data_IF_064535940507
#
_entry.id   IF_064535940507
#
_cell.length_a   1.000
_cell.length_b   1.000
_cell.length_c   1.000
_cell.angle_alpha   90.00
_cell.angle_beta   90.00
_cell.angle_gamma   90.00
#
_symmetry.space_group_name_H-M   'P 1'
#
loop_
_entity.id
_entity.type
_entity.pdbx_description
1 polymer ?
2 non-polymer ?
3 non-polymer ?
4 non-polymer ?
5 non-polymer ?
6 water ?
#
# COMPACT_ATOMS: atom_id res chain seq x y z
N UNK A 6 -1.09 -10.04 -12.85
CA UNK A 6 -1.95 -9.36 -13.82
C UNK A 6 -3.15 -8.71 -13.13
N UNK A 7 -3.19 -7.39 -13.16
CA UNK A 7 -4.24 -6.61 -12.51
C UNK A 7 -5.09 -5.86 -13.53
N UNK A 8 -6.41 -6.01 -13.45
CA UNK A 8 -7.31 -5.31 -14.35
C UNK A 8 -7.86 -4.03 -13.71
N UNK A 9 -7.63 -2.91 -14.38
CA UNK A 9 -8.07 -1.62 -13.89
C UNK A 9 -9.00 -0.94 -14.89
N UNK A 10 -10.23 -0.66 -14.45
CA UNK A 10 -11.22 -0.04 -15.32
C UNK A 10 -11.42 1.43 -14.95
N UNK A 11 -11.26 2.31 -15.93
CA UNK A 11 -11.39 3.74 -15.72
C UNK A 11 -12.73 4.26 -16.24
N UNK A 12 -13.59 4.73 -15.33
CA UNK A 12 -14.90 5.25 -15.71
C UNK A 12 -15.06 6.72 -15.28
N UNK A 13 -15.95 7.42 -15.96
CA UNK A 13 -16.18 8.83 -15.70
C UNK A 13 -16.83 9.52 -16.88
N UNK A 14 -17.28 10.75 -16.67
CA UNK A 14 -17.99 11.51 -17.72
C UNK A 14 -17.13 11.74 -18.96
N UNK A 15 -17.78 12.17 -20.03
CA UNK A 15 -17.08 12.48 -21.27
C UNK A 15 -16.18 13.69 -21.13
N UNK A 16 -15.02 13.61 -21.78
CA UNK A 16 -14.06 14.71 -21.83
C UNK A 16 -13.61 15.19 -20.44
N UNK A 17 -13.35 14.24 -19.55
CA UNK A 17 -12.82 14.59 -18.23
C UNK A 17 -11.33 14.27 -18.15
N UNK A 18 -10.83 13.51 -19.12
CA UNK A 18 -9.41 13.20 -19.19
C UNK A 18 -9.05 11.75 -18.96
N UNK A 19 -10.02 10.85 -19.08
CA UNK A 19 -9.79 9.43 -18.86
C UNK A 19 -8.76 8.84 -19.84
N UNK A 20 -8.98 9.10 -21.13
CA UNK A 20 -8.07 8.58 -22.16
C UNK A 20 -6.70 9.25 -22.08
N UNK A 21 -6.70 10.55 -21.81
CA UNK A 21 -5.45 11.32 -21.73
C UNK A 21 -4.53 10.86 -20.61
N UNK A 22 -5.11 10.52 -19.45
CA UNK A 22 -4.29 10.12 -18.31
C UNK A 22 -3.71 8.73 -18.54
N UNK A 23 -4.39 7.92 -19.34
CA UNK A 23 -3.91 6.59 -19.68
C UNK A 23 -2.78 6.64 -20.70
N UNK A 24 -2.93 7.53 -21.69
CA UNK A 24 -1.93 7.67 -22.73
C UNK A 24 -0.67 8.35 -22.21
N UNK A 25 -0.86 9.38 -21.40
CA UNK A 25 0.25 10.13 -20.82
C UNK A 25 1.06 9.27 -19.84
N UNK A 26 0.41 8.27 -19.26
CA UNK A 26 1.07 7.41 -18.29
C UNK A 26 1.78 6.24 -18.96
N UNK A 27 1.31 5.84 -20.13
CA UNK A 27 1.85 4.67 -20.82
C UNK A 27 2.83 5.03 -21.93
N UNK A 28 2.67 6.22 -22.51
CA UNK A 28 3.52 6.62 -23.64
C UNK A 28 4.13 8.01 -23.45
N UNK A 29 3.83 8.65 -22.32
CA UNK A 29 4.32 9.99 -22.01
C UNK A 29 4.00 11.01 -23.10
N UNK A 30 2.80 10.91 -23.66
CA UNK A 30 2.36 11.83 -24.68
C UNK A 30 1.08 12.54 -24.26
N UNK A 31 0.43 13.21 -25.20
CA UNK A 31 -0.82 13.91 -24.92
C UNK A 31 -1.59 14.20 -26.19
N UNK A 32 -2.81 13.64 -26.30
CA UNK A 32 -3.67 13.84 -27.48
C UNK A 32 -4.02 15.31 -27.71
N UNK A 35 -9.36 15.89 -29.64
CA UNK A 35 -10.25 15.15 -28.76
C UNK A 35 -11.07 14.11 -29.54
N UNK A 36 -10.83 12.84 -29.23
CA UNK A 36 -11.55 11.75 -29.86
C UNK A 36 -12.28 10.91 -28.81
N UNK A 37 -13.62 10.98 -28.79
CA UNK A 37 -14.43 10.21 -27.85
C UNK A 37 -14.17 8.71 -27.95
N UNK A 38 -13.54 8.15 -26.93
CA UNK A 38 -13.16 6.74 -26.93
C UNK A 38 -14.36 5.82 -26.68
N UNK A 39 -14.62 4.92 -27.61
CA UNK A 39 -15.64 3.89 -27.44
C UNK A 39 -15.12 2.82 -26.48
N UNK A 40 -14.00 2.21 -26.85
CA UNK A 40 -13.26 1.31 -25.97
C UNK A 40 -11.85 1.07 -26.49
N UNK A 41 -10.88 1.10 -25.57
CA UNK A 41 -9.49 0.81 -25.91
C UNK A 41 -8.78 0.11 -24.77
N UNK A 42 -7.88 -0.81 -25.10
CA UNK A 42 -7.08 -1.52 -24.11
C UNK A 42 -5.68 -0.96 -24.00
N UNK A 43 -5.14 -0.96 -22.78
CA UNK A 43 -3.78 -0.51 -22.54
C UNK A 43 -3.11 -1.40 -21.50
N UNK A 44 -1.94 -1.94 -21.83
CA UNK A 44 -1.22 -2.80 -20.89
C UNK A 44 0.23 -2.35 -20.76
N UNK A 45 0.62 -1.96 -19.54
CA UNK A 45 1.97 -1.51 -19.27
C UNK A 45 2.57 -2.29 -18.10
N UNK A 46 3.88 -2.51 -18.16
CA UNK A 46 4.58 -3.22 -17.08
C UNK A 46 4.99 -2.26 -15.97
N UNK A 47 4.46 -2.49 -14.77
CA UNK A 47 4.78 -1.66 -13.63
C UNK A 47 5.63 -2.42 -12.62
N UNK A 48 6.72 -1.80 -12.18
CA UNK A 48 7.62 -2.42 -11.22
C UNK A 48 7.32 -1.95 -9.81
N UNK A 49 6.84 -2.85 -8.96
CA UNK A 49 6.55 -2.50 -7.57
C UNK A 49 7.84 -2.55 -6.75
N UNK A 50 8.29 -1.37 -6.34
CA UNK A 50 9.54 -1.24 -5.60
C UNK A 50 9.32 -0.52 -4.27
N UNK A 51 8.09 -0.51 -3.80
CA UNK A 51 7.74 0.21 -2.58
C UNK A 51 7.76 1.71 -2.83
N UNK A 52 7.51 2.09 -4.08
CA UNK A 52 7.50 3.50 -4.47
C UNK A 52 6.12 3.93 -4.96
N UNK A 56 4.77 -3.65 -1.59
CA UNK A 56 5.80 -4.68 -1.63
C UNK A 56 5.30 -5.98 -1.01
N UNK A 57 6.08 -7.04 -1.16
CA UNK A 57 5.73 -8.35 -0.64
C UNK A 57 6.15 -8.48 0.83
N UNK A 58 7.03 -7.58 1.26
CA UNK A 58 7.50 -7.58 2.64
C UNK A 58 6.45 -7.01 3.59
N UNK A 59 5.65 -6.08 3.07
CA UNK A 59 4.60 -5.44 3.87
C UNK A 59 3.37 -6.33 3.96
N UNK A 60 3.23 -7.25 3.00
CA UNK A 60 2.07 -8.13 2.95
C UNK A 60 2.21 -9.31 3.92
N UNK A 61 3.39 -9.46 4.51
CA UNK A 61 3.61 -10.50 5.50
C UNK A 61 2.97 -10.11 6.83
N UNK A 62 1.90 -10.80 7.20
CA UNK A 62 1.17 -10.48 8.42
C UNK A 62 1.64 -11.34 9.59
N UNK A 63 2.87 -11.13 10.01
CA UNK A 63 3.44 -11.83 11.17
C UNK A 63 4.12 -10.84 12.09
N UNK A 64 4.31 -11.24 13.35
CA UNK A 64 5.05 -10.42 14.29
C UNK A 64 6.55 -10.49 14.02
N UNK A 65 7.08 -9.50 13.31
CA UNK A 65 8.51 -9.46 13.07
C UNK A 65 9.04 -8.03 12.93
N UNK A 66 10.34 -7.87 13.17
CA UNK A 66 11.03 -6.61 12.97
C UNK A 66 12.37 -6.84 12.29
N UNK A 67 12.90 -5.79 11.67
CA UNK A 67 14.23 -5.85 11.06
C UNK A 67 15.11 -4.72 11.61
N UNK A 68 16.33 -5.06 12.01
CA UNK A 68 17.24 -4.08 12.58
C UNK A 68 18.52 -3.94 11.77
N UNK A 69 19.30 -2.91 12.09
CA UNK A 69 20.54 -2.63 11.38
C UNK A 69 21.73 -2.64 12.35
N UNK A 70 22.52 -3.73 12.31
CA UNK A 70 23.66 -3.90 13.23
C UNK A 70 24.80 -2.95 12.93
N UNK A 71 24.80 -2.37 11.73
CA UNK A 71 25.85 -1.43 11.34
C UNK A 71 25.62 -0.05 11.97
N UNK A 72 24.42 0.16 12.51
CA UNK A 72 24.11 1.40 13.21
C UNK A 72 24.15 1.19 14.72
N UNK A 73 24.54 2.24 15.46
CA UNK A 73 24.70 2.20 16.93
C UNK A 73 23.47 1.63 17.66
N UNK A 74 23.73 0.70 18.58
CA UNK A 74 22.71 0.10 19.43
C UNK A 74 21.70 -0.75 18.64
N UNK A 75 22.03 -1.04 17.39
CA UNK A 75 21.26 -1.94 16.55
C UNK A 75 19.77 -1.58 16.46
N UNK A 76 19.46 -0.43 15.83
CA UNK A 76 18.10 0.12 15.80
C UNK A 76 17.15 -0.59 14.84
N UNK A 77 15.85 -0.53 15.14
CA UNK A 77 14.83 -1.08 14.27
C UNK A 77 14.61 -0.19 13.05
N UNK A 78 14.73 -0.77 11.87
CA UNK A 78 14.52 -0.03 10.63
C UNK A 78 13.20 -0.43 9.96
N UNK A 79 12.61 -1.52 10.44
CA UNK A 79 11.33 -1.97 9.91
C UNK A 79 10.53 -2.73 10.95
N UNK A 80 9.23 -2.48 11.00
CA UNK A 80 8.34 -3.17 11.92
C UNK A 80 7.01 -3.46 11.26
N UNK A 81 6.59 -4.73 11.31
CA UNK A 81 5.35 -5.16 10.70
C UNK A 81 4.12 -4.57 11.40
N UNK A 82 3.01 -4.53 10.69
CA UNK A 82 1.74 -4.08 11.25
C UNK A 82 1.32 -4.95 12.42
N UNK A 83 1.59 -6.25 12.31
CA UNK A 83 1.23 -7.21 13.36
C UNK A 83 2.01 -6.94 14.63
N UNK A 84 3.29 -6.61 14.47
CA UNK A 84 4.15 -6.30 15.61
C UNK A 84 3.65 -5.06 16.34
N UNK A 85 3.12 -4.11 15.59
CA UNK A 85 2.61 -2.86 16.16
C UNK A 85 1.32 -3.10 16.95
N UNK A 86 0.46 -3.95 16.43
CA UNK A 86 -0.80 -4.28 17.08
C UNK A 86 -0.58 -5.07 18.37
N UNK A 87 0.42 -5.93 18.36
CA UNK A 87 0.74 -6.75 19.53
C UNK A 87 1.38 -5.90 20.64
N UNK A 88 2.42 -5.16 20.28
CA UNK A 88 3.18 -4.41 21.26
C UNK A 88 2.51 -3.10 21.66
N UNK A 89 1.41 -2.77 20.99
CA UNK A 89 0.63 -1.57 21.27
C UNK A 89 1.42 -0.29 21.08
N UNK A 90 2.47 -0.37 20.25
CA UNK A 90 3.29 0.80 19.92
C UNK A 90 3.00 1.29 18.51
N UNK A 91 3.11 2.59 18.30
CA UNK A 91 3.02 3.13 16.95
C UNK A 91 4.39 3.04 16.28
N UNK A 92 4.42 3.16 14.97
CA UNK A 92 5.65 3.02 14.20
C UNK A 92 6.67 4.09 14.57
N UNK A 93 6.21 5.34 14.70
CA UNK A 93 7.10 6.46 14.98
C UNK A 93 7.74 6.36 16.36
N UNK A 94 7.13 5.60 17.26
CA UNK A 94 7.63 5.46 18.62
C UNK A 94 8.81 4.49 18.73
N UNK A 95 8.86 3.50 17.86
CA UNK A 95 9.87 2.45 17.99
C UNK A 95 10.83 2.37 16.82
N UNK A 96 10.49 3.01 15.71
CA UNK A 96 11.34 3.00 14.52
C UNK A 96 12.63 3.78 14.78
N UNK A 97 13.74 3.05 14.91
CA UNK A 97 15.03 3.67 15.15
C UNK A 97 15.56 3.41 16.55
N UNK A 98 14.83 2.61 17.31
CA UNK A 98 15.24 2.28 18.67
C UNK A 98 15.44 0.78 18.84
N UNK A 99 16.35 0.41 19.75
CA UNK A 99 16.60 -0.99 20.06
C UNK A 99 15.37 -1.65 20.66
N UNK A 100 15.14 -2.91 20.32
CA UNK A 100 13.93 -3.61 20.75
C UNK A 100 14.01 -4.13 22.18
N UNK A 101 14.79 -3.46 23.03
CA UNK A 101 14.90 -3.87 24.42
C UNK A 101 13.80 -3.26 25.30
N UNK A 102 13.01 -2.36 24.72
CA UNK A 102 11.92 -1.73 25.47
C UNK A 102 10.84 -2.75 25.82
N UNK A 103 10.78 -3.84 25.06
CA UNK A 103 9.80 -4.90 25.29
C UNK A 103 10.06 -5.64 26.59
N UNK A 104 11.30 -5.60 27.07
CA UNK A 104 11.67 -6.33 28.28
C UNK A 104 11.21 -5.60 29.53
N UNK A 105 11.11 -6.33 30.64
CA UNK A 105 10.67 -5.75 31.89
C UNK A 105 11.20 -6.49 33.11
N UNK A 106 10.50 -6.36 34.24
CA UNK A 106 10.88 -6.92 35.54
C UNK A 106 11.04 -8.44 35.54
N UNK A 107 10.02 -9.15 35.07
CA UNK A 107 10.02 -10.61 35.11
C UNK A 107 10.80 -11.25 33.96
N UNK A 108 11.34 -10.41 33.08
CA UNK A 108 12.12 -10.90 31.95
C UNK A 108 13.43 -11.52 32.41
N UNK A 109 13.63 -12.79 32.07
CA UNK A 109 14.85 -13.51 32.45
C UNK A 109 16.06 -12.90 31.77
N UNK A 110 16.93 -12.27 32.56
CA UNK A 110 18.10 -11.59 32.03
C UNK A 110 19.12 -12.57 31.44
N UNK A 111 19.15 -13.79 31.97
CA UNK A 111 20.06 -14.83 31.47
C UNK A 111 19.71 -15.23 30.05
N UNK A 112 18.43 -15.11 29.71
CA UNK A 112 17.96 -15.39 28.36
C UNK A 112 18.33 -14.23 27.44
N UNK A 113 18.30 -13.03 27.97
CA UNK A 113 18.66 -11.83 27.21
C UNK A 113 20.14 -11.87 26.84
N UNK A 114 20.96 -12.44 27.73
CA UNK A 114 22.39 -12.59 27.48
C UNK A 114 22.62 -13.51 26.28
N UNK A 115 21.83 -14.58 26.18
CA UNK A 115 21.92 -15.50 25.06
C UNK A 115 21.60 -14.81 23.74
N UNK A 116 20.70 -13.82 23.82
CA UNK A 116 20.34 -13.03 22.64
C UNK A 116 21.48 -12.10 22.25
N UNK A 117 22.07 -11.46 23.26
CA UNK A 117 23.19 -10.55 23.04
C UNK A 117 24.38 -11.28 22.41
N UNK A 118 24.66 -12.48 22.90
CA UNK A 118 25.75 -13.29 22.37
C UNK A 118 25.50 -13.69 20.93
N UNK A 119 24.23 -13.90 20.59
CA UNK A 119 23.85 -14.27 19.24
C UNK A 119 24.07 -13.13 18.26
N UNK A 120 23.81 -11.91 18.72
CA UNK A 120 23.99 -10.73 17.88
C UNK A 120 25.47 -10.40 17.74
N UNK A 121 26.20 -10.50 18.84
CA UNK A 121 27.63 -10.22 18.85
C UNK A 121 28.39 -11.19 17.94
N UNK A 122 28.03 -12.47 18.02
CA UNK A 122 28.66 -13.49 17.21
C UNK A 122 27.99 -13.64 15.85
N UNK A 123 26.92 -12.86 15.65
CA UNK A 123 26.15 -12.85 14.41
C UNK A 123 25.65 -14.24 14.03
N UNK A 124 24.97 -14.90 14.97
CA UNK A 124 24.42 -16.23 14.75
C UNK A 124 22.91 -16.24 14.94
N UNK A 125 22.30 -17.39 14.71
CA UNK A 125 20.87 -17.57 14.93
C UNK A 125 20.60 -18.04 16.36
N UNK A 126 19.47 -17.63 16.92
CA UNK A 126 19.09 -18.06 18.25
C UNK A 126 17.57 -18.12 18.37
N UNK A 127 17.08 -19.09 19.12
CA UNK A 127 15.65 -19.25 19.37
C UNK A 127 15.40 -19.44 20.85
N UNK A 128 14.75 -18.47 21.47
CA UNK A 128 14.55 -18.49 22.91
C UNK A 128 13.11 -18.17 23.29
N UNK A 129 12.79 -18.34 24.57
CA UNK A 129 11.50 -17.94 25.10
C UNK A 129 11.70 -16.99 26.28
N UNK A 130 11.07 -15.82 26.21
CA UNK A 130 11.23 -14.82 27.26
C UNK A 130 9.96 -13.99 27.42
N UNK A 131 9.84 -13.32 28.56
CA UNK A 131 8.67 -12.52 28.86
C UNK A 131 8.86 -11.07 28.42
N UNK A 132 8.01 -10.62 27.50
CA UNK A 132 8.02 -9.23 27.06
C UNK A 132 6.78 -8.48 27.53
N UNK A 133 6.81 -7.16 27.39
CA UNK A 133 5.72 -6.30 27.83
C UNK A 133 5.29 -5.36 26.72
N UNK A 134 3.99 -5.14 26.60
CA UNK A 134 3.46 -4.17 25.64
C UNK A 134 3.66 -2.75 26.17
N UNK A 135 3.15 -1.76 25.44
CA UNK A 135 3.28 -0.37 25.85
C UNK A 135 2.53 -0.09 27.15
N UNK A 136 1.33 -0.69 27.29
CA UNK A 136 0.52 -0.49 28.47
C UNK A 136 0.97 -1.38 29.63
N UNK A 137 1.92 -2.26 29.35
CA UNK A 137 2.49 -3.12 30.38
C UNK A 137 1.89 -4.51 30.43
N UNK A 138 1.19 -4.90 29.38
CA UNK A 138 0.58 -6.23 29.31
C UNK A 138 1.66 -7.30 29.18
N UNK A 139 1.58 -8.32 30.03
CA UNK A 139 2.58 -9.38 30.08
C UNK A 139 2.24 -10.53 29.12
N UNK A 140 3.23 -10.96 28.35
CA UNK A 140 3.05 -12.08 27.42
C UNK A 140 4.38 -12.79 27.14
N UNK A 141 4.31 -14.10 26.93
CA UNK A 141 5.50 -14.87 26.59
C UNK A 141 5.87 -14.68 25.13
N UNK A 142 7.18 -14.67 24.85
CA UNK A 142 7.67 -14.42 23.51
C UNK A 142 8.58 -15.54 23.02
N UNK A 143 8.06 -16.36 22.11
CA UNK A 143 8.86 -17.34 21.41
C UNK A 143 9.62 -16.61 20.30
N UNK A 144 10.82 -16.15 20.64
CA UNK A 144 11.55 -15.23 19.77
C UNK A 144 12.63 -15.95 18.97
N UNK A 145 12.70 -15.63 17.68
CA UNK A 145 13.74 -16.18 16.81
C UNK A 145 14.53 -15.08 16.12
N UNK A 146 15.85 -15.18 16.20
CA UNK A 146 16.73 -14.19 15.61
C UNK A 146 17.56 -14.80 14.47
N UNK A 147 17.69 -14.06 13.38
CA UNK A 147 18.41 -14.55 12.21
C UNK A 147 19.08 -13.41 11.45
N UNK A 148 20.41 -13.49 11.28
CA UNK A 148 21.15 -12.47 10.54
C UNK A 148 20.90 -12.57 9.03
N UNK A 149 20.91 -11.43 8.36
CA UNK A 149 20.72 -11.38 6.92
C UNK A 149 22.00 -10.91 6.24
N UNK A 150 22.71 -11.83 5.59
CA UNK A 150 23.99 -11.52 4.97
C UNK A 150 23.82 -11.05 3.54
N UNK A 151 24.77 -10.23 3.08
CA UNK A 151 24.76 -9.76 1.69
C UNK A 151 25.40 -10.80 0.76
N UNK A 152 25.60 -10.39 -0.49
CA UNK A 152 26.17 -11.27 -1.49
C UNK A 152 27.65 -11.54 -1.22
N UNK A 153 28.29 -10.65 -0.49
CA UNK A 153 29.69 -10.84 -0.10
C UNK A 153 29.80 -11.82 1.06
N UNK A 154 28.77 -11.85 1.90
CA UNK A 154 28.74 -12.76 3.04
C UNK A 154 28.80 -12.03 4.38
N UNK A 155 28.68 -10.71 4.35
CA UNK A 155 28.71 -9.91 5.57
C UNK A 155 27.30 -9.59 6.07
N UNK A 156 27.10 -9.67 7.38
CA UNK A 156 25.79 -9.43 7.97
C UNK A 156 25.33 -7.98 7.76
N UNK A 157 24.20 -7.84 7.06
CA UNK A 157 23.69 -6.52 6.73
C UNK A 157 22.51 -6.13 7.61
N UNK A 158 21.68 -7.11 7.97
CA UNK A 158 20.54 -6.85 8.86
C UNK A 158 20.31 -8.01 9.82
N UNK A 159 19.32 -7.85 10.68
CA UNK A 159 18.89 -8.91 11.59
C UNK A 159 17.38 -9.05 11.54
N UNK A 160 16.91 -10.29 11.41
CA UNK A 160 15.47 -10.56 11.43
C UNK A 160 15.04 -11.10 12.78
N UNK A 161 14.04 -10.45 13.37
CA UNK A 161 13.51 -10.88 14.65
C UNK A 161 12.04 -11.25 14.57
N UNK A 162 11.75 -12.55 14.66
CA UNK A 162 10.38 -13.03 14.59
C UNK A 162 9.84 -13.38 15.99
N UNK A 163 8.70 -12.81 16.33
CA UNK A 163 8.11 -13.06 17.64
C UNK A 163 6.82 -13.86 17.54
N UNK A 164 6.69 -14.87 18.40
CA UNK A 164 5.46 -15.63 18.50
C UNK A 164 4.90 -15.48 19.91
N UNK A 165 3.94 -14.58 20.06
CA UNK A 165 3.36 -14.27 21.37
C UNK A 165 2.48 -15.41 21.87
N UNK A 166 2.47 -15.59 23.18
CA UNK A 166 1.68 -16.63 23.82
C UNK A 166 1.27 -16.22 25.22
N UNK A 167 0.72 -17.17 25.98
CA UNK A 167 0.29 -16.89 27.35
C UNK A 167 1.14 -17.64 28.35
N UNK A 168 1.73 -18.75 27.93
CA UNK A 168 2.58 -19.54 28.80
C UNK A 168 3.86 -19.98 28.07
N UNK A 169 4.78 -20.57 28.82
CA UNK A 169 6.01 -21.10 28.24
C UNK A 169 5.74 -22.46 27.61
N UNK A 170 5.74 -22.50 26.28
CA UNK A 170 5.43 -23.72 25.55
C UNK A 170 6.50 -24.79 25.77
N UNK A 171 6.07 -26.05 25.83
CA UNK A 171 6.97 -27.17 26.06
C UNK A 171 6.72 -28.30 25.08
N UNK A 172 7.73 -29.15 24.89
CA UNK A 172 7.62 -30.36 24.08
C UNK A 172 7.12 -30.11 22.66
N UNK A 173 5.98 -30.70 22.32
CA UNK A 173 5.42 -30.61 20.97
C UNK A 173 5.00 -29.19 20.63
N UNK A 174 4.44 -28.48 21.60
CA UNK A 174 4.03 -27.09 21.39
C UNK A 174 5.24 -26.22 21.09
N UNK A 175 6.34 -26.49 21.77
CA UNK A 175 7.58 -25.77 21.55
C UNK A 175 8.15 -26.08 20.18
N UNK A 176 8.16 -27.36 19.83
CA UNK A 176 8.70 -27.82 18.55
C UNK A 176 7.89 -27.27 17.37
N UNK A 177 6.58 -27.17 17.56
CA UNK A 177 5.70 -26.63 16.53
C UNK A 177 5.95 -25.14 16.31
N UNK A 178 6.04 -24.39 17.41
CA UNK A 178 6.24 -22.95 17.35
C UNK A 178 7.57 -22.56 16.75
N UNK A 179 8.63 -23.26 17.12
CA UNK A 179 9.97 -23.01 16.60
C UNK A 179 9.98 -23.23 15.08
N UNK A 180 9.26 -24.25 14.63
CA UNK A 180 9.16 -24.55 13.21
C UNK A 180 8.52 -23.40 12.45
N UNK A 181 7.45 -22.84 13.01
CA UNK A 181 6.70 -21.77 12.35
C UNK A 181 7.50 -20.49 12.21
N UNK A 182 8.14 -20.07 13.29
CA UNK A 182 8.90 -18.82 13.28
C UNK A 182 10.15 -18.93 12.41
N UNK A 183 10.68 -20.14 12.24
CA UNK A 183 11.83 -20.35 11.36
C UNK A 183 11.41 -20.26 9.90
N UNK A 184 10.30 -20.90 9.56
CA UNK A 184 9.75 -20.83 8.21
C UNK A 184 9.33 -19.40 7.89
N UNK A 185 8.87 -18.68 8.90
CA UNK A 185 8.47 -17.29 8.72
C UNK A 185 9.69 -16.41 8.44
N UNK A 186 10.76 -16.65 9.19
CA UNK A 186 11.99 -15.87 9.03
C UNK A 186 12.56 -16.00 7.61
N UNK A 187 12.48 -17.21 7.05
CA UNK A 187 12.97 -17.45 5.70
C UNK A 187 12.13 -16.70 4.68
N UNK A 188 10.82 -16.64 4.91
CA UNK A 188 9.92 -15.91 4.02
C UNK A 188 10.25 -14.42 4.02
N UNK A 189 10.55 -13.89 5.20
CA UNK A 189 10.94 -12.49 5.34
C UNK A 189 12.27 -12.24 4.64
N UNK A 190 13.21 -13.16 4.82
CA UNK A 190 14.53 -13.05 4.24
C UNK A 190 14.46 -12.98 2.71
N UNK A 191 13.61 -13.82 2.12
CA UNK A 191 13.43 -13.82 0.67
C UNK A 191 12.69 -12.57 0.21
N UNK A 192 11.77 -12.09 1.05
CA UNK A 192 11.01 -10.89 0.74
C UNK A 192 11.89 -9.65 0.81
N UNK A 193 12.90 -9.69 1.67
CA UNK A 193 13.84 -8.58 1.81
C UNK A 193 14.80 -8.52 0.64
N UNK A 194 15.28 -9.69 0.21
CA UNK A 194 16.19 -9.77 -0.94
C UNK A 194 15.49 -9.35 -2.21
N UNK A 195 14.22 -9.70 -2.32
CA UNK A 195 13.41 -9.35 -3.49
C UNK A 195 13.21 -7.84 -3.55
N UNK A 196 13.07 -7.22 -2.40
CA UNK A 196 12.86 -5.77 -2.31
C UNK A 196 14.07 -5.01 -2.84
N UNK A 197 15.27 -5.49 -2.50
CA UNK A 197 16.49 -4.87 -2.95
C UNK A 197 16.72 -5.03 -4.44
N UNK A 198 16.23 -6.14 -4.99
CA UNK A 198 16.36 -6.42 -6.42
C UNK A 198 15.41 -5.56 -7.23
N UNK A 199 14.36 -5.07 -6.58
CA UNK A 199 13.37 -4.24 -7.25
C UNK A 199 12.02 -4.92 -7.37
N UNK A 200 11.85 -6.01 -6.63
CA UNK A 200 10.59 -6.75 -6.65
C UNK A 200 10.32 -7.44 -7.96
N UNK A 201 9.04 -7.64 -8.27
CA UNK A 201 8.63 -8.30 -9.50
C UNK A 201 7.75 -7.39 -10.34
N UNK A 202 7.86 -7.49 -11.68
CA UNK A 202 7.03 -6.69 -12.58
C UNK A 202 5.57 -7.11 -12.54
N UNK A 203 4.67 -6.13 -12.45
CA UNK A 203 3.24 -6.41 -12.39
C UNK A 203 2.51 -5.87 -13.61
N UNK A 204 1.89 -6.77 -14.37
CA UNK A 204 1.14 -6.39 -15.55
C UNK A 204 -0.14 -5.65 -15.19
N UNK A 205 -0.25 -4.41 -15.64
CA UNK A 205 -1.42 -3.59 -15.36
C UNK A 205 -2.28 -3.44 -16.59
N UNK A 206 -3.48 -4.01 -16.52
CA UNK A 206 -4.44 -3.89 -17.62
C UNK A 206 -5.31 -2.67 -17.45
N UNK A 207 -5.17 -1.72 -18.37
CA UNK A 207 -5.94 -0.48 -18.32
C UNK A 207 -7.09 -0.51 -19.32
N UNK A 208 -8.32 -0.46 -18.81
CA UNK A 208 -9.49 -0.55 -19.66
C UNK A 208 -10.22 0.79 -19.76
N UNK A 209 -10.05 1.46 -20.89
CA UNK A 209 -10.66 2.76 -21.11
C UNK A 209 -12.11 2.63 -21.57
N UNK A 210 -13.01 3.35 -20.91
CA UNK A 210 -14.43 3.25 -21.21
C UNK A 210 -15.01 4.58 -21.71
N UNK A 211 -16.17 4.50 -22.37
CA UNK A 211 -16.83 5.69 -22.88
C UNK A 211 -17.64 6.39 -21.79
N UNK A 212 -17.66 7.72 -21.83
CA UNK A 212 -18.38 8.50 -20.84
C UNK A 212 -19.73 8.97 -21.31
N UNK A 213 -19.95 8.94 -22.62
CA UNK A 213 -21.22 9.38 -23.19
C UNK A 213 -22.38 8.49 -22.74
N UNK A 214 -23.57 9.07 -22.65
CA UNK A 214 -24.75 8.34 -22.21
C UNK A 214 -25.15 7.24 -23.20
N UNK A 215 -24.80 7.45 -24.46
CA UNK A 215 -25.16 6.51 -25.52
C UNK A 215 -24.47 5.14 -25.35
N UNK A 216 -23.36 5.12 -24.61
CA UNK A 216 -22.60 3.89 -24.42
C UNK A 216 -22.84 3.30 -23.03
N UNK A 217 -23.92 3.70 -22.39
CA UNK A 217 -24.25 3.22 -21.05
C UNK A 217 -24.63 1.74 -21.04
N UNK A 218 -24.98 1.21 -22.20
CA UNK A 218 -25.45 -0.16 -22.31
C UNK A 218 -24.30 -1.15 -22.55
N UNK A 219 -23.24 -0.68 -23.20
CA UNK A 219 -22.11 -1.55 -23.52
C UNK A 219 -20.98 -1.39 -22.50
N UNK A 220 -21.07 -0.36 -21.68
CA UNK A 220 -20.03 -0.08 -20.69
C UNK A 220 -19.87 -1.17 -19.62
N UNK A 221 -20.98 -1.69 -19.05
CA UNK A 221 -20.77 -2.70 -18.00
C UNK A 221 -20.23 -4.03 -18.54
N UNK A 222 -20.08 -4.16 -19.85
CA UNK A 222 -19.57 -5.40 -20.43
C UNK A 222 -18.08 -5.59 -20.13
N UNK A 223 -17.42 -4.54 -19.66
CA UNK A 223 -16.00 -4.62 -19.35
C UNK A 223 -15.75 -4.63 -17.84
N UNK A 224 -16.83 -4.71 -17.06
CA UNK A 224 -16.71 -4.71 -15.60
C UNK A 224 -16.35 -6.04 -14.95
N UNK A 225 -16.77 -7.19 -15.52
CA UNK A 225 -16.34 -8.46 -14.90
C UNK A 225 -14.82 -8.59 -14.76
N UNK A 226 -14.39 -9.28 -13.70
CA UNK A 226 -12.97 -9.53 -13.42
C UNK A 226 -12.18 -8.24 -13.15
N UNK A 227 -12.87 -7.21 -12.69
CA UNK A 227 -12.20 -5.94 -12.37
C UNK A 227 -11.64 -5.97 -10.95
N UNK A 228 -10.38 -5.54 -10.81
CA UNK A 228 -9.71 -5.57 -9.52
C UNK A 228 -9.77 -4.21 -8.83
N UNK A 229 -9.86 -3.15 -9.62
CA UNK A 229 -9.95 -1.80 -9.08
C UNK A 229 -10.58 -0.85 -10.10
N UNK A 230 -11.45 0.03 -9.61
CA UNK A 230 -12.09 1.02 -10.47
C UNK A 230 -11.46 2.39 -10.29
N UNK A 231 -11.38 3.14 -11.38
CA UNK A 231 -11.00 4.55 -11.30
C UNK A 231 -12.16 5.41 -11.77
N UNK A 232 -12.89 5.97 -10.81
CA UNK A 232 -13.92 6.94 -11.12
C UNK A 232 -13.27 8.30 -11.27
N UNK A 233 -13.34 8.86 -12.47
CA UNK A 233 -12.71 10.15 -12.74
C UNK A 233 -13.74 11.26 -12.93
N UNK A 234 -13.37 12.45 -12.50
CA UNK A 234 -14.15 13.66 -12.77
C UNK A 234 -13.17 14.80 -13.05
N UNK A 235 -13.66 15.87 -13.64
CA UNK A 235 -12.81 17.02 -13.94
C UNK A 235 -12.91 18.07 -12.82
N UNK A 236 -11.76 18.51 -12.34
CA UNK A 236 -11.71 19.49 -11.25
C UNK A 236 -12.29 20.83 -11.68
N UNK A 237 -12.36 21.06 -12.98
CA UNK A 237 -12.89 22.30 -13.52
C UNK A 237 -14.27 22.06 -14.16
N UNK A 238 -14.91 20.96 -13.77
CA UNK A 238 -16.25 20.65 -14.23
C UNK A 238 -17.11 20.10 -13.10
N UNK A 239 -17.84 20.98 -12.41
CA UNK A 239 -18.72 20.60 -11.30
C UNK A 239 -19.80 19.60 -11.71
N UNK A 240 -20.18 19.60 -12.98
CA UNK A 240 -21.15 18.65 -13.49
C UNK A 240 -20.62 17.22 -13.45
N UNK A 241 -19.34 17.05 -13.82
CA UNK A 241 -18.73 15.74 -13.79
C UNK A 241 -18.53 15.27 -12.36
N UNK A 242 -18.32 16.22 -11.46
CA UNK A 242 -18.13 15.91 -10.05
C UNK A 242 -19.43 15.40 -9.42
N UNK A 243 -20.54 16.06 -9.76
CA UNK A 243 -21.85 15.66 -9.26
C UNK A 243 -22.30 14.31 -9.84
N UNK A 244 -21.82 13.98 -11.03
CA UNK A 244 -22.15 12.71 -11.68
C UNK A 244 -21.53 11.51 -10.99
N UNK A 245 -20.51 11.75 -10.16
CA UNK A 245 -19.85 10.68 -9.43
C UNK A 245 -20.83 10.01 -8.47
N UNK A 246 -21.59 10.84 -7.75
CA UNK A 246 -22.57 10.33 -6.80
C UNK A 246 -23.87 9.93 -7.50
N UNK A 247 -24.19 10.65 -8.57
CA UNK A 247 -25.47 10.49 -9.24
C UNK A 247 -25.46 9.36 -10.28
N UNK A 248 -24.28 8.98 -10.74
CA UNK A 248 -24.19 8.00 -11.83
C UNK A 248 -23.12 6.93 -11.64
N UNK A 249 -21.86 7.35 -11.59
CA UNK A 249 -20.74 6.42 -11.69
C UNK A 249 -20.59 5.50 -10.48
N UNK A 250 -20.78 6.05 -9.28
CA UNK A 250 -20.70 5.22 -8.08
C UNK A 250 -21.85 4.22 -7.97
N UNK A 251 -23.11 4.66 -8.20
CA UNK A 251 -24.17 3.63 -8.16
C UNK A 251 -24.04 2.58 -9.26
N UNK A 252 -23.52 2.95 -10.42
CA UNK A 252 -23.39 2.01 -11.53
C UNK A 252 -22.32 0.96 -11.27
N UNK A 253 -21.17 1.40 -10.77
CA UNK A 253 -20.09 0.49 -10.42
C UNK A 253 -20.53 -0.48 -9.33
N UNK A 254 -21.20 0.05 -8.31
CA UNK A 254 -21.69 -0.77 -7.20
C UNK A 254 -22.84 -1.67 -7.60
N UNK A 255 -23.49 -1.37 -8.73
CA UNK A 255 -24.58 -2.19 -9.23
C UNK A 255 -24.03 -3.49 -9.85
N UNK A 256 -22.80 -3.43 -10.32
CA UNK A 256 -22.18 -4.60 -10.94
C UNK A 256 -21.07 -5.16 -10.06
N UNK A 257 -20.37 -4.29 -9.35
CA UNK A 257 -19.25 -4.70 -8.51
C UNK A 257 -19.39 -4.14 -7.10
N UNK A 258 -20.14 -4.84 -6.24
CA UNK A 258 -20.49 -4.40 -4.88
C UNK A 258 -19.28 -4.16 -3.98
N UNK A 259 -18.22 -4.96 -4.12
CA UNK A 259 -17.08 -4.87 -3.23
C UNK A 259 -15.75 -4.76 -3.95
N UNK A 260 -15.71 -3.94 -5.00
CA UNK A 260 -14.47 -3.70 -5.73
C UNK A 260 -13.91 -2.33 -5.38
N UNK A 261 -12.63 -2.28 -4.97
CA UNK A 261 -11.94 -1.05 -4.58
C UNK A 261 -12.09 0.09 -5.58
N UNK A 262 -12.58 1.23 -5.10
CA UNK A 262 -12.78 2.40 -5.95
C UNK A 262 -11.83 3.52 -5.55
N UNK A 263 -11.13 4.07 -6.54
CA UNK A 263 -10.27 5.22 -6.29
C UNK A 263 -10.79 6.42 -7.05
N UNK A 264 -11.18 7.46 -6.29
CA UNK A 264 -11.68 8.68 -6.90
C UNK A 264 -10.52 9.53 -7.40
N UNK A 265 -10.62 9.96 -8.66
CA UNK A 265 -9.55 10.71 -9.27
C UNK A 265 -10.03 12.06 -9.82
N UNK A 266 -9.41 13.14 -9.34
CA UNK A 266 -9.68 14.46 -9.85
C UNK A 266 -8.68 14.79 -10.95
N UNK A 267 -9.18 14.93 -12.17
CA UNK A 267 -8.31 15.19 -13.32
C UNK A 267 -8.23 16.67 -13.65
N UNK A 268 -7.31 17.01 -14.55
CA UNK A 268 -7.09 18.39 -14.99
C UNK A 268 -6.74 19.32 -13.82
N UNK A 269 -5.74 18.91 -13.04
CA UNK A 269 -5.30 19.68 -11.89
C UNK A 269 -4.64 20.99 -12.32
N UNK A 270 -4.02 20.99 -13.49
CA UNK A 270 -3.32 22.16 -14.00
C UNK A 270 -4.25 23.29 -14.42
N UNK A 271 -5.55 23.02 -14.43
CA UNK A 271 -6.53 24.02 -14.87
C UNK A 271 -7.22 24.69 -13.70
N UNK A 272 -7.03 24.15 -12.50
CA UNK A 272 -7.65 24.73 -11.30
C UNK A 272 -6.99 26.06 -10.95
N UNK A 273 -5.72 26.20 -11.31
CA UNK A 273 -4.99 27.43 -11.07
C UNK A 273 -4.75 28.18 -12.38
N UNK A 274 -5.67 28.03 -13.32
CA UNK A 274 -5.56 28.68 -14.62
C UNK A 274 -6.52 29.86 -14.73
N UNK A 275 -6.01 31.00 -15.18
CA UNK A 275 -6.80 32.23 -15.25
C UNK A 275 -8.00 32.10 -16.17
N UNK A 276 -7.75 31.78 -17.43
CA UNK A 276 -8.81 31.69 -18.44
C UNK A 276 -9.86 30.62 -18.10
N UNK A 277 -9.42 29.57 -17.41
CA UNK A 277 -10.33 28.49 -17.04
C UNK A 277 -11.31 28.94 -15.96
N UNK A 278 -10.78 29.59 -14.92
CA UNK A 278 -11.61 30.09 -13.83
C UNK A 278 -12.57 31.18 -14.32
N UNK A 279 -12.10 32.00 -15.26
CA UNK A 279 -12.93 33.04 -15.85
C UNK A 279 -14.09 32.43 -16.64
N UNK A 280 -13.82 31.33 -17.32
CA UNK A 280 -14.87 30.62 -18.05
C UNK A 280 -15.94 30.10 -17.11
N UNK A 281 -15.51 29.65 -15.93
CA UNK A 281 -16.44 29.10 -14.95
C UNK A 281 -17.21 30.19 -14.22
N UNK A 282 -16.59 31.35 -14.06
CA UNK A 282 -17.22 32.47 -13.37
C UNK A 282 -18.33 33.08 -14.23
N UNK A 283 -18.17 32.99 -15.55
CA UNK A 283 -19.19 33.48 -16.47
C UNK A 283 -20.44 32.60 -16.43
N UNK A 284 -20.27 31.37 -15.97
CA UNK A 284 -21.37 30.44 -15.83
C UNK A 284 -21.70 30.22 -14.36
N UNK A 285 -21.18 31.11 -13.52
CA UNK A 285 -21.37 31.04 -12.06
C UNK A 285 -20.97 29.69 -11.48
N UNK A 286 -19.75 29.26 -11.79
CA UNK A 286 -19.22 28.00 -11.26
C UNK A 286 -17.82 28.19 -10.70
N UNK A 287 -17.42 27.30 -9.81
CA UNK A 287 -16.07 27.32 -9.23
C UNK A 287 -15.44 25.94 -9.31
N UNK A 288 -14.13 25.88 -9.58
CA UNK A 288 -13.38 24.62 -9.62
C UNK A 288 -13.53 23.82 -8.33
N UNK A 289 -13.59 22.50 -8.45
CA UNK A 289 -13.71 21.63 -7.29
C UNK A 289 -12.46 21.69 -6.43
N UNK A 290 -12.66 21.98 -5.14
CA UNK A 290 -11.55 22.06 -4.20
C UNK A 290 -11.15 20.69 -3.68
N UNK A 291 -10.00 20.62 -3.02
CA UNK A 291 -9.50 19.36 -2.47
C UNK A 291 -10.38 18.78 -1.34
N UNK A 292 -10.85 19.62 -0.39
CA UNK A 292 -11.71 19.00 0.63
C UNK A 292 -13.05 18.55 0.05
N UNK A 293 -13.52 19.26 -0.97
CA UNK A 293 -14.74 18.89 -1.68
C UNK A 293 -14.58 17.53 -2.34
N UNK A 294 -13.42 17.32 -2.98
CA UNK A 294 -13.13 16.06 -3.63
C UNK A 294 -12.83 14.96 -2.63
N UNK A 295 -12.37 15.36 -1.45
CA UNK A 295 -12.05 14.41 -0.39
C UNK A 295 -13.32 13.95 0.32
N UNK A 296 -14.30 14.84 0.40
CA UNK A 296 -15.58 14.52 1.01
C UNK A 296 -16.38 13.57 0.13
N UNK A 297 -16.19 13.68 -1.19
CA UNK A 297 -16.87 12.81 -2.13
C UNK A 297 -16.34 11.38 -2.04
N UNK A 298 -15.02 11.25 -1.85
CA UNK A 298 -14.39 9.94 -1.77
C UNK A 298 -14.79 9.22 -0.49
N UNK A 299 -14.95 9.98 0.59
CA UNK A 299 -15.34 9.41 1.87
C UNK A 299 -16.81 9.00 1.84
N UNK A 300 -17.60 9.75 1.08
CA UNK A 300 -19.03 9.45 0.94
C UNK A 300 -19.28 8.17 0.15
N UNK A 301 -18.56 8.01 -0.96
CA UNK A 301 -18.75 6.82 -1.80
C UNK A 301 -17.86 5.67 -1.35
N UNK A 302 -17.10 5.88 -0.27
CA UNK A 302 -16.27 4.84 0.30
C UNK A 302 -15.03 4.53 -0.52
N UNK A 303 -14.50 5.54 -1.21
CA UNK A 303 -13.28 5.36 -1.99
C UNK A 303 -12.08 5.18 -1.06
N UNK A 304 -11.21 4.24 -1.40
CA UNK A 304 -10.06 3.93 -0.55
C UNK A 304 -9.05 5.08 -0.55
N UNK A 305 -8.98 5.81 -1.67
CA UNK A 305 -8.09 6.95 -1.78
C UNK A 305 -8.68 8.03 -2.69
N UNK A 306 -8.38 9.28 -2.38
CA UNK A 306 -8.69 10.38 -3.28
C UNK A 306 -7.40 11.02 -3.78
N UNK A 307 -7.25 11.08 -5.10
CA UNK A 307 -6.02 11.56 -5.70
C UNK A 307 -6.31 12.58 -6.80
N UNK A 308 -5.53 13.66 -6.82
CA UNK A 308 -5.66 14.66 -7.87
C UNK A 308 -4.45 14.59 -8.80
N UNK A 309 -4.67 14.79 -10.08
CA UNK A 309 -3.58 14.66 -11.04
C UNK A 309 -3.78 15.52 -12.28
N UNK A 310 -2.71 15.65 -13.06
CA UNK A 310 -2.76 16.34 -14.34
C UNK A 310 -2.10 15.48 -15.41
N UNK A 311 -2.86 15.14 -16.44
CA UNK A 311 -2.32 14.32 -17.53
C UNK A 311 -1.31 15.10 -18.35
N UNK A 312 -1.40 16.42 -18.32
CA UNK A 312 -0.54 17.29 -19.12
C UNK A 312 0.86 17.44 -18.50
N UNK A 313 0.91 17.73 -17.21
CA UNK A 313 2.18 17.94 -16.53
C UNK A 313 2.65 16.70 -15.77
N UNK A 314 1.85 15.65 -15.83
CA UNK A 314 2.13 14.37 -15.18
C UNK A 314 2.22 14.48 -13.66
N UNK A 315 1.73 15.59 -13.12
CA UNK A 315 1.73 15.78 -11.68
C UNK A 315 0.72 14.86 -11.00
N UNK A 316 1.21 14.01 -10.11
CA UNK A 316 0.36 13.07 -9.40
C UNK A 316 -0.17 11.95 -10.27
N UNK A 317 0.31 11.87 -11.51
CA UNK A 317 -0.17 10.88 -12.47
C UNK A 317 0.27 9.46 -12.13
N UNK A 318 1.52 9.33 -11.67
CA UNK A 318 2.07 8.02 -11.35
C UNK A 318 1.53 7.49 -10.02
N UNK A 319 1.21 8.41 -9.11
CA UNK A 319 0.68 8.04 -7.80
C UNK A 319 -0.70 7.40 -7.94
N UNK A 320 -1.44 7.83 -8.96
CA UNK A 320 -2.78 7.30 -9.22
C UNK A 320 -2.73 5.79 -9.49
N UNK A 321 -1.83 5.38 -10.39
CA UNK A 321 -1.73 3.98 -10.76
C UNK A 321 -0.96 3.16 -9.73
N UNK A 322 -0.17 3.85 -8.90
CA UNK A 322 0.54 3.18 -7.82
C UNK A 322 -0.43 2.80 -6.68
N UNK A 323 -1.41 3.66 -6.42
CA UNK A 323 -2.40 3.39 -5.39
C UNK A 323 -3.44 2.41 -5.90
N UNK A 324 -3.63 2.37 -7.21
CA UNK A 324 -4.52 1.40 -7.85
C UNK A 324 -4.00 -0.01 -7.60
N UNK A 325 -2.70 -0.17 -7.76
CA UNK A 325 -2.05 -1.46 -7.53
C UNK A 325 -2.05 -1.81 -6.04
N UNK A 326 -1.76 -0.82 -5.21
CA UNK A 326 -1.70 -1.00 -3.78
C UNK A 326 -3.05 -1.44 -3.20
N UNK A 327 -4.13 -0.94 -3.78
CA UNK A 327 -5.47 -1.30 -3.33
C UNK A 327 -5.79 -2.77 -3.65
N UNK A 328 -5.12 -3.31 -4.66
CA UNK A 328 -5.31 -4.71 -5.03
C UNK A 328 -4.40 -5.62 -4.21
N UNK A 329 -3.14 -5.22 -4.05
CA UNK A 329 -2.17 -6.01 -3.31
C UNK A 329 -2.39 -5.90 -1.80
N UNK A 330 -3.16 -4.90 -1.38
CA UNK A 330 -3.45 -4.70 0.03
C UNK A 330 -4.93 -4.41 0.24
X LIG B 1 -14.31 10.14 -23.34
X LIG B 1 -13.35 10.07 -24.50
X LIG B 1 -15.68 10.52 -23.84
X LIG B 1 -14.39 8.81 -22.65
X LIG B 1 -13.78 11.27 -22.30
X LIG B 1 -12.23 11.32 -21.83
X LIG B 1 -11.49 10.13 -22.37
X LIG B 1 -12.14 11.39 -20.32
X LIG B 1 -11.59 12.65 -22.47
X LIG B 1 -10.08 12.61 -23.03
X LIG B 1 -9.16 11.83 -22.12
X LIG B 1 -10.08 12.04 -24.42
X LIG B 1 -9.66 14.16 -23.12
X LIG B 1 -10.55 15.16 -22.68
X LIG B 1 -10.04 16.51 -23.12
X LIG B 1 -9.64 17.22 -21.96
X LIG B 1 -8.79 16.39 -24.00
X LIG B 1 -9.08 16.70 -25.34
X LIG B 1 -7.81 17.40 -23.45
X LIG B 1 -7.76 18.51 -24.31
X LIG B 1 -8.36 17.82 -22.10
X LIG B 1 -7.49 17.33 -21.01
X LIG B 1 -7.42 16.03 -20.56
X LIG B 1 -6.52 15.98 -19.57
X LIG B 1 -6.02 17.22 -19.35
X LIG B 1 -5.08 17.71 -18.44
X LIG B 1 -4.53 16.96 -17.64
X LIG B 1 -4.78 19.06 -18.46
X LIG B 1 -5.39 19.89 -19.37
X LIG B 1 -5.08 21.19 -19.37
X LIG B 1 -6.31 19.40 -20.26
X LIG B 1 -6.63 18.07 -20.26
X LIG C 1 14.30 -8.63 22.55
X LIG C 1 13.07 -8.81 23.14
X LIG C 1 12.98 -8.89 24.37
X LIG C 1 11.93 -8.92 22.36
X LIG C 1 12.02 -8.83 20.99
X LIG C 1 11.02 -8.94 20.29
X LIG C 1 13.26 -8.65 20.39
X LIG C 1 13.36 -8.57 19.02
X LIG C 1 14.59 -8.38 18.42
X LIG C 1 14.68 -8.30 17.03
X LIG C 1 15.92 -8.11 16.45
X LIG C 1 16.01 -8.03 14.94
X LIG C 1 17.07 -8.00 17.22
X LIG C 1 18.41 -7.81 16.56
X LIG C 1 16.98 -8.09 18.61
X LIG C 1 15.74 -8.27 19.20
X LIG C 1 15.64 -8.35 20.58
X LIG C 1 14.40 -8.55 21.17
X LIG C 1 16.87 -8.25 21.43
X LIG C 1 17.06 -6.83 21.96
X LIG C 1 16.88 -5.90 20.92
X LIG C 1 18.46 -6.70 22.54
X LIG C 1 19.41 -6.96 21.53
X LIG C 1 18.66 -7.68 23.69
X LIG C 1 17.75 -7.37 24.70
X LIG C 1 20.07 -7.57 24.24
X LIG C 1 20.26 -6.23 24.62
X LIG C 1 21.58 -5.76 25.40
X LIG C 1 22.76 -6.10 24.53
X LIG C 1 21.67 -6.47 26.73
X LIG C 1 21.52 -4.27 25.60
X LIG D 1 -12.08 8.57 -23.91
X LIG E 1 -28.47 9.91 -27.98
X LIG F 1 33.83 -10.56 4.63
#
# INVERSE_FOLDING_TARGET
GGSMQAIKCVVVGDGAVGKTCLLISYTTNAFPGEYIPTVFDNYSANVMVDGSGLATTLERIEKNFVITDPRLPDNPIIFASDSFLQLTEYSREEILGRNARFLQGPETDRATVRKIRDAIDNQTEVTVQLINYTKSGKKFWNLFHLQPMRDQKGDVQYFIGVQLDGTEHVRDAAEREGVMLIKKTAENIDEAAKELGSGGKPVNLGLWDTAGLEDYDRLRPLSYPQTDVFLICFSLVSPASFENVRAKWYPEVRHHCPNTPIILVGTKLDLRDDKDTIEKLKEKKLTPITYPQGLAMAKEIGAVKYLECSALTQRGLKTVFDEAIRAVLCPP
GTP PG O1G O2G O3G O3B PB O1B O2B O3A PA O1A O2A O5' C5' C4' O4' C3' O3' C2' O2' C1' N9 C8 N7 C5 C6 O6 N1 C2 N2 N3 C4
FMN N1 C2 O2 N3 C4 O4 C4A N5 C5A C6 C7 C7M C8 C8M C9 C9A N10 C10 C1' C2' O2' C3' O3' C4' O4' C5' O5' P O1P O2P O3P
MG MG
CA CA
CA CA
#
